data_IF_476617871781
#
_entry.id   IF_476617871781
#
_cell.length_a   1.000
_cell.length_b   1.000
_cell.length_c   1.000
_cell.angle_alpha   90.00
_cell.angle_beta   90.00
_cell.angle_gamma   90.00
#
_symmetry.space_group_name_H-M   'P 1'
#
loop_
_entity.id
_entity.type
_entity.pdbx_description
1 polymer ?
#
# COMPACT_ATOMS: atom_id res chain seq x y z
N UNK A 1 -60.19 -35.42 -21.28
CA UNK A 1 -58.70 -36.06 -21.06
C UNK A 1 -57.46 -34.35 -20.96
N UNK A 2 -57.63 -34.25 -19.68
CA UNK A 2 -56.79 -32.52 -19.70
C UNK A 2 -55.54 -33.11 -19.37
N UNK A 3 -54.85 -32.62 -20.31
CA UNK A 3 -53.58 -32.60 -20.35
C UNK A 3 -52.72 -31.59 -19.10
N UNK A 4 -51.85 -32.04 -17.55
CA UNK A 4 -51.61 -31.34 -17.20
C UNK A 4 -50.11 -31.08 -17.52
N UNK A 5 -49.72 -30.22 -18.06
CA UNK A 5 -48.24 -29.50 -18.04
C UNK A 5 -47.51 -29.08 -16.70
N UNK A 6 -46.66 -30.03 -16.40
CA UNK A 6 -45.60 -29.60 -15.01
C UNK A 6 -44.49 -28.94 -15.43
N UNK A 7 -44.52 -27.46 -15.20
CA UNK A 7 -43.22 -26.96 -15.64
C UNK A 7 -42.38 -27.12 -14.18
N UNK A 8 -41.24 -27.83 -13.85
CA UNK A 8 -40.52 -28.18 -13.42
C UNK A 8 -39.67 -26.71 -12.95
N UNK A 9 -39.85 -26.08 -12.33
CA UNK A 9 -38.65 -24.64 -11.73
C UNK A 9 -37.64 -25.83 -11.15
N UNK A 10 -36.44 -25.89 -11.41
CA UNK A 10 -35.25 -26.01 -11.18
C UNK A 10 -34.74 -24.97 -9.63
N UNK A 11 -34.03 -25.26 -9.21
CA UNK A 11 -33.67 -24.71 -7.81
C UNK A 11 -33.43 -23.69 -8.48
N UNK A 12 -33.04 -22.58 -7.31
CA UNK A 12 -32.59 -21.47 -7.68
C UNK A 12 -31.09 -21.35 -7.84
N UNK A 13 -30.47 -21.04 -8.59
CA UNK A 13 -28.90 -20.76 -9.14
C UNK A 13 -28.95 -20.04 -7.66
N UNK A 14 -27.80 -20.93 -7.11
CA UNK A 14 -27.15 -19.92 -5.77
C UNK A 14 -26.14 -19.01 -6.47
N UNK A 15 -26.79 -17.95 -6.39
CA UNK A 15 -25.38 -16.63 -6.21
C UNK A 15 -24.59 -16.83 -5.01
N UNK A 16 -23.66 -16.52 -6.00
CA UNK A 16 -22.03 -16.84 -5.84
C UNK A 16 -21.85 -15.53 -4.32
N UNK A 17 -21.56 -16.07 -3.72
CA UNK A 17 -21.17 -14.89 -1.87
C UNK A 17 -20.18 -14.40 -3.07
N UNK A 18 -19.98 -12.97 -2.77
CA UNK A 18 -19.24 -11.59 -2.74
C UNK A 18 -18.47 -11.27 -2.06
N UNK A 19 -17.42 -11.33 -1.87
CA UNK A 19 -16.28 -10.61 -0.98
C UNK A 19 -15.40 -10.02 -1.38
N UNK A 20 -14.90 -9.18 -0.44
CA UNK A 20 -13.75 -7.76 -0.41
C UNK A 20 -13.76 -7.42 0.35
N UNK A 21 -12.08 -7.24 -0.11
CA UNK A 21 -11.21 -6.97 0.78
C UNK A 21 -10.17 -5.65 0.23
N UNK A 22 -9.58 -5.10 1.94
CA UNK A 22 -8.62 -4.19 1.40
C UNK A 22 -7.26 -4.31 2.73
N UNK A 23 -6.09 -4.16 1.89
CA UNK A 23 -4.62 -3.86 2.51
C UNK A 23 -3.73 -4.23 1.40
N UNK A 24 -2.27 -4.24 1.73
CA UNK A 24 -1.47 -4.43 1.32
C UNK A 24 -1.25 -5.26 0.64
N UNK A 25 -0.96 -6.02 -0.62
CA UNK A 25 -1.11 -7.15 -1.47
C UNK A 25 0.58 -7.66 -1.10
N UNK A 26 0.63 -9.14 -1.21
CA UNK A 26 1.79 -9.96 -1.05
C UNK A 26 1.30 -11.51 -1.37
N UNK A 27 2.93 -11.89 -1.71
CA UNK A 27 2.66 -13.51 -2.09
C UNK A 27 2.10 -14.30 -0.82
N UNK A 28 1.18 -15.11 -1.01
CA UNK A 28 1.44 -15.89 0.37
C UNK A 28 2.43 -16.91 0.37
N UNK A 29 2.80 -16.86 1.62
CA UNK A 29 4.11 -17.83 2.21
C UNK A 29 3.97 -19.36 2.71
N UNK A 30 2.69 -19.49 2.62
CA UNK A 30 2.23 -20.73 2.87
C UNK A 30 2.04 -20.99 4.76
N UNK A 31 1.74 -19.96 4.91
CA UNK A 31 1.34 -19.82 6.70
C UNK A 31 0.26 -20.20 6.88
N UNK A 32 -1.20 -19.84 6.55
CA UNK A 32 -2.29 -20.15 6.15
C UNK A 32 -2.94 -21.66 6.69
N UNK A 33 -3.99 -21.26 7.05
CA UNK A 33 -4.82 -23.39 7.07
C UNK A 33 -5.18 -23.32 5.83
N UNK A 34 -5.12 -22.42 4.43
CA UNK A 34 -5.73 -22.23 3.59
C UNK A 34 -5.48 -22.83 2.22
N UNK A 35 -5.20 -24.36 1.92
CA UNK A 35 -4.39 -24.79 1.32
C UNK A 35 -3.78 -24.03 -0.64
N UNK A 36 -5.13 -23.18 -0.92
CA UNK A 36 -5.21 -23.08 -2.10
C UNK A 36 -4.66 -21.14 -2.11
N UNK A 37 -4.58 -20.75 -1.32
CA UNK A 37 -4.25 -19.35 -1.27
C UNK A 37 -2.89 -19.27 -2.01
N UNK A 38 -3.11 -17.94 -2.82
CA UNK A 38 -1.72 -17.47 -3.66
C UNK A 38 -0.99 -16.43 -3.43
N UNK A 39 -2.26 -15.51 -3.11
CA UNK A 39 -1.68 -14.05 -2.07
C UNK A 39 -2.51 -13.94 -0.74
N UNK A 40 -1.94 -12.65 -0.17
CA UNK A 40 -2.96 -12.08 0.86
C UNK A 40 -2.91 -10.62 0.74
N UNK A 41 -4.29 -10.29 1.46
CA UNK A 41 -4.33 -8.94 1.47
C UNK A 41 -4.27 -9.14 3.37
N UNK A 42 -2.97 -7.62 3.42
CA UNK A 42 -3.14 -8.05 4.81
C UNK A 42 -3.03 -6.50 5.40
N UNK A 43 -3.99 -6.35 6.39
CA UNK A 43 -4.58 -5.20 7.09
C UNK A 43 -3.22 -4.29 8.10
N UNK A 44 -2.44 -3.59 7.70
CA UNK A 44 -1.58 -3.21 8.05
C UNK A 44 -1.76 -2.50 9.63
N UNK A 45 -3.01 -2.33 10.26
CA UNK A 45 -3.69 -1.76 11.52
C UNK A 45 -3.60 -3.00 12.47
N UNK A 46 -4.62 -4.22 11.67
CA UNK A 46 -4.50 -5.22 12.71
C UNK A 46 -3.54 -6.49 12.46
N UNK A 47 -3.17 -6.45 11.39
CA UNK A 47 -2.21 -7.70 11.21
C UNK A 47 -3.18 -8.75 10.50
N UNK A 48 -4.47 -8.49 10.06
CA UNK A 48 -5.44 -9.44 9.95
C UNK A 48 -4.77 -10.16 8.58
N UNK A 49 -5.33 -11.00 8.02
CA UNK A 49 -4.53 -11.32 6.59
C UNK A 49 -5.91 -11.91 5.74
N UNK A 50 -6.09 -11.53 4.80
CA UNK A 50 -7.80 -12.49 3.95
C UNK A 50 -6.67 -12.90 2.75
N UNK A 51 -7.24 -14.35 1.93
CA UNK A 51 -6.85 -15.24 1.47
C UNK A 51 -7.03 -14.35 0.11
N UNK A 52 -6.39 -14.72 -0.91
CA UNK A 52 -6.28 -14.55 -2.31
C UNK A 52 -6.22 -15.26 -3.19
N UNK A 53 -6.88 -16.03 -4.80
CA UNK A 53 -6.63 -17.14 -5.32
C UNK A 53 -6.20 -16.06 -7.03
N UNK A 54 -5.39 -16.23 -7.74
CA UNK A 54 -4.65 -15.83 -8.68
C UNK A 54 -5.10 -17.28 -9.95
N UNK A 55 -5.27 -18.03 -9.37
CA UNK A 55 -5.23 -18.92 -10.58
C UNK A 55 -6.90 -19.39 -11.02
N UNK A 56 -7.29 -19.55 -12.04
CA UNK A 56 -8.34 -19.98 -12.68
C UNK A 56 -9.58 -19.25 -12.44
N UNK A 57 -9.59 -18.19 -11.61
CA UNK A 57 -10.58 -17.25 -11.27
C UNK A 57 -10.22 -16.38 -11.16
N UNK A 58 -8.99 -15.88 -10.95
CA UNK A 58 -8.70 -13.87 -11.18
C UNK A 58 -8.68 -13.67 -12.59
N UNK A 59 -9.35 -12.78 -12.57
CA UNK A 59 -8.91 -12.00 -14.02
C UNK A 59 -7.25 -11.23 -14.19
N UNK A 60 -7.18 -10.43 -13.19
CA UNK A 60 -6.49 -9.57 -12.77
C UNK A 60 -4.99 -10.05 -12.24
N UNK A 61 -3.38 -9.92 -12.79
CA UNK A 61 -2.46 -9.91 -12.47
C UNK A 61 -1.87 -9.65 -11.45
N UNK A 62 -2.13 -10.82 -10.23
CA UNK A 62 -2.26 -10.01 -8.98
C UNK A 62 -0.58 -9.61 -8.67
N UNK A 63 0.52 -10.71 -8.79
CA UNK A 63 1.72 -10.22 -9.17
C UNK A 63 2.34 -8.70 -9.14
N UNK A 64 1.83 -8.04 -10.39
CA UNK A 64 1.75 -6.56 -10.58
C UNK A 64 1.59 -5.90 -9.63
N UNK A 65 1.09 -6.42 -8.92
CA UNK A 65 0.17 -5.36 -7.97
C UNK A 65 1.03 -5.72 -6.16
N UNK A 66 2.36 -6.57 -6.09
CA UNK A 66 2.45 -6.55 -5.13
C UNK A 66 3.55 -5.53 -4.24
N UNK A 67 2.72 -5.32 -2.95
CA UNK A 67 3.58 -4.94 -2.02
C UNK A 67 2.41 -3.34 -2.24
N UNK A 68 1.68 -3.49 -2.99
CA UNK A 68 0.49 -1.94 -3.13
C UNK A 68 -0.39 -2.07 -2.26
N UNK A 69 -1.13 -1.11 -2.32
CA UNK A 69 -2.49 -1.26 -1.18
C UNK A 69 -3.48 -0.55 -1.99
N UNK A 70 -4.39 -2.17 -1.92
CA UNK A 70 -5.44 -2.00 -2.72
C UNK A 70 -6.58 -2.67 -2.23
N UNK A 71 -7.32 -2.43 -2.86
CA UNK A 71 -9.08 -2.71 -2.65
C UNK A 71 -9.56 -3.87 -3.65
N UNK A 72 -9.91 -5.11 -3.30
CA UNK A 72 -10.03 -6.44 -3.99
C UNK A 72 -11.48 -6.55 -3.61
N UNK A 73 -12.30 -6.89 -5.22
CA UNK A 73 -13.80 -7.76 -4.93
C UNK A 73 -13.83 -8.83 -5.89
N UNK A 74 -14.53 -9.70 -4.99
CA UNK A 74 -14.59 -10.86 -5.90
C UNK A 74 -15.77 -12.22 -5.28
N UNK A 75 -15.69 -12.99 -6.43
CA UNK A 75 -16.65 -14.20 -5.86
C UNK A 75 -15.98 -14.98 -4.82
N UNK A 76 -16.69 -15.50 -3.68
CA UNK A 76 -16.01 -16.29 -2.58
C UNK A 76 -15.41 -17.88 -3.53
N UNK A 77 -14.85 -18.16 -3.69
CA UNK A 77 -13.82 -19.51 -4.23
C UNK A 77 -13.38 -20.80 -3.55
N UNK A 78 -13.19 -20.25 -2.22
CA UNK A 78 -12.64 -21.16 -1.18
C UNK A 78 -13.46 -22.21 -0.86
N UNK A 79 -12.43 -23.57 -1.12
CA UNK A 79 -13.57 -24.40 -0.48
C UNK A 79 -13.76 -24.97 1.43
N UNK A 80 -12.56 -24.84 1.85
CA UNK A 80 -12.50 -24.98 3.69
C UNK A 80 -12.36 -23.76 4.08
N UNK A 81 -11.76 -22.66 3.37
CA UNK A 81 -11.50 -20.95 3.89
C UNK A 81 -12.83 -20.21 2.93
N UNK A 82 -13.05 -19.01 3.73
CA UNK A 82 -13.33 -17.64 2.33
C UNK A 82 -11.88 -17.49 1.24
N UNK A 83 -12.39 -17.32 0.34
CA UNK A 83 -11.23 -17.35 -0.42
C UNK A 83 -11.62 -16.25 -1.75
N UNK A 84 -11.04 -14.85 -1.98
CA UNK A 84 -11.25 -13.97 -3.18
C UNK A 84 -10.75 -14.49 -4.38
N UNK A 85 -11.58 -14.59 -5.65
CA UNK A 85 -11.25 -15.09 -6.65
C UNK A 85 -11.42 -13.80 -7.53
N UNK A 86 -10.28 -13.15 -7.35
CA UNK A 86 -9.66 -11.47 -7.77
C UNK A 86 -10.85 -11.21 -9.12
N UNK A 87 -12.17 -10.33 -8.91
CA UNK A 87 -12.59 -9.71 -10.37
C UNK A 87 -12.24 -8.27 -10.67
N UNK A 88 -12.32 -7.46 -9.77
CA UNK A 88 -11.74 -5.88 -9.36
C UNK A 88 -10.78 -6.14 -8.72
N UNK A 89 -9.83 -5.21 -8.62
CA UNK A 89 -8.56 -4.66 -8.23
C UNK A 89 -8.58 -2.87 -8.68
N UNK A 90 -8.55 -2.34 -7.30
CA UNK A 90 -8.01 -0.73 -7.37
C UNK A 90 -7.21 -0.25 -6.44
N UNK A 91 -6.27 0.52 -6.59
CA UNK A 91 -5.42 0.76 -5.80
C UNK A 91 -6.26 2.02 -4.54
N UNK A 92 -5.63 2.14 -3.81
CA UNK A 92 -5.81 3.00 -2.52
C UNK A 92 -5.18 3.53 -1.84
N UNK A 93 -5.70 4.59 -0.82
CA UNK A 93 -4.45 4.89 0.29
C UNK A 93 -4.36 3.95 0.85
N UNK A 94 -3.02 3.85 1.66
CA UNK A 94 -2.47 3.51 2.99
C UNK A 94 -3.49 3.88 4.33
N UNK A 95 -3.90 2.61 4.75
CA UNK A 95 -4.70 3.61 6.23
C UNK A 95 -3.99 4.24 6.94
N UNK A 96 -5.14 4.78 7.85
CA UNK A 96 -4.47 6.60 8.50
C UNK A 96 -3.88 5.87 10.21
N UNK A 97 -3.79 4.53 10.47
CA UNK A 97 -3.21 4.04 11.31
C UNK A 97 -1.47 3.68 11.29
N UNK A 98 -1.37 3.62 9.87
CA UNK A 98 0.09 3.89 9.85
C UNK A 98 0.39 5.19 10.38
N UNK A 99 0.99 5.56 11.47
CA UNK A 99 1.52 6.60 11.81
C UNK A 99 2.38 7.17 11.25
N UNK A 100 1.85 8.38 11.04
CA UNK A 100 2.70 9.87 10.40
C UNK A 100 3.83 9.75 10.95
N UNK A 101 5.26 10.05 9.78
CA UNK A 101 6.32 11.05 9.70
C UNK A 101 6.43 12.02 11.53
N UNK A 102 6.85 11.43 12.42
CA UNK A 102 7.60 12.16 13.63
C UNK A 102 8.55 13.04 13.53
N UNK A 103 8.36 14.28 13.29
CA UNK A 103 9.76 15.23 13.55
C UNK A 103 9.70 15.87 14.70
N UNK A 104 11.05 16.04 15.10
CA UNK A 104 11.46 16.11 16.67
C UNK A 104 12.14 16.86 16.79
N UNK A 105 12.64 17.86 17.73
CA UNK A 105 13.42 19.12 18.09
C UNK A 105 13.35 19.96 16.62
N UNK A 106 14.16 20.89 17.11
CA UNK A 106 13.77 22.24 15.58
C UNK A 106 15.85 22.39 15.92
N UNK A 107 16.68 22.26 16.71
CA UNK A 107 17.62 22.85 16.39
C UNK A 107 18.99 21.10 15.85
N UNK A 108 18.29 19.84 16.26
CA UNK A 108 18.59 19.43 16.04
C UNK A 108 17.95 18.03 15.59
N UNK A 109 16.71 18.64 14.41
CA UNK A 109 15.89 17.70 13.70
C UNK A 109 16.18 16.28 13.90
N UNK A 110 15.59 15.13 14.10
CA UNK A 110 14.92 14.32 13.66
C UNK A 110 14.01 13.10 13.59
N UNK A 111 13.76 12.39 12.70
CA UNK A 111 12.99 12.01 12.13
C UNK A 111 12.68 10.25 12.51
N UNK A 112 11.17 10.47 12.72
CA UNK A 112 10.94 8.51 13.30
C UNK A 112 9.68 8.54 12.40
N UNK A 113 9.72 7.40 12.17
CA UNK A 113 8.40 6.65 11.43
C UNK A 113 8.39 5.48 11.77
N UNK A 114 7.09 4.43 11.04
CA UNK A 114 6.88 3.20 11.63
C UNK A 114 7.48 2.34 10.05
N UNK A 115 8.22 1.54 10.44
CA UNK A 115 8.35 0.57 9.28
C UNK A 115 7.04 0.01 8.52
N UNK A 116 7.11 0.36 7.35
CA UNK A 116 6.25 -0.34 6.34
C UNK A 116 7.07 -1.60 5.41
N UNK A 117 5.41 -2.88 5.73
CA UNK A 117 5.92 -4.09 4.96
C UNK A 117 6.33 -3.70 3.53
N UNK A 118 7.25 -4.87 3.46
CA UNK A 118 7.58 -4.42 1.64
C UNK A 118 8.91 -3.73 1.30
N UNK A 119 9.02 -2.65 2.47
CA UNK A 119 10.23 -1.60 1.79
C UNK A 119 11.65 -2.81 1.94
N UNK A 120 12.17 -2.31 0.88
CA UNK A 120 13.71 -2.58 0.71
C UNK A 120 14.55 -1.46 1.27
N UNK A 121 14.39 -0.61 1.32
CA UNK A 121 15.01 0.89 1.52
C UNK A 121 13.77 2.16 2.17
N UNK A 122 14.65 3.31 2.81
CA UNK A 122 14.12 4.67 2.53
C UNK A 122 14.62 5.50 1.52
N UNK A 123 14.51 6.54 1.33
CA UNK A 123 14.57 7.76 0.86
C UNK A 123 14.77 9.03 1.98
N UNK A 124 15.00 10.08 2.24
CA UNK A 124 14.72 11.08 3.37
C UNK A 124 15.21 12.39 3.07
N UNK A 125 14.13 13.09 2.43
CA UNK A 125 14.40 14.16 1.92
C UNK A 125 13.83 15.78 3.18
N UNK A 126 14.46 16.77 2.62
CA UNK A 126 14.29 18.03 3.24
C UNK A 126 13.51 18.99 2.14
N UNK A 127 13.29 19.67 1.92
CA UNK A 127 13.00 20.97 1.63
C UNK A 127 12.08 22.15 2.38
N UNK A 128 11.72 23.29 1.52
CA UNK A 128 11.65 24.88 1.84
C UNK A 128 10.17 24.83 1.84
N UNK A 129 9.33 25.17 2.74
CA UNK A 129 7.93 25.93 2.28
C UNK A 129 8.41 26.52 1.12
N UNK A 130 7.07 26.95 0.31
CA UNK A 130 5.93 26.65 0.17
C UNK A 130 5.59 25.27 0.18
N UNK A 131 6.51 24.43 -0.66
CA UNK A 131 6.49 22.74 -0.26
C UNK A 131 5.96 22.45 -1.47
N UNK A 132 5.68 21.07 -1.64
CA UNK A 132 5.00 20.28 -2.58
C UNK A 132 3.90 21.07 -3.60
N UNK A 133 4.32 20.60 -4.51
CA UNK A 133 3.34 21.51 -5.53
C UNK A 133 2.59 19.99 -6.58
N UNK A 134 1.54 19.75 -7.07
CA UNK A 134 0.68 18.98 -7.80
C UNK A 134 0.78 19.63 -9.26
N UNK A 135 1.48 18.86 -10.27
CA UNK A 135 1.74 19.36 -11.47
C UNK A 135 1.25 18.04 -12.37
N UNK A 136 -0.15 17.94 -13.56
CA UNK A 136 -0.32 16.89 -14.32
C UNK A 136 -0.23 15.87 -13.46
N UNK A 137 -0.76 16.07 -12.17
CA UNK A 137 -1.09 14.02 -11.39
C UNK A 137 0.25 13.97 -10.89
N UNK A 138 1.54 14.70 -10.93
CA UNK A 138 2.35 14.09 -10.16
C UNK A 138 2.97 15.27 -9.04
N UNK A 139 3.59 15.14 -8.42
CA UNK A 139 4.19 16.06 -7.21
C UNK A 139 5.60 16.62 -7.95
N UNK A 140 5.47 18.01 -8.10
CA UNK A 140 6.73 18.69 -7.89
C UNK A 140 7.32 19.20 -6.78
N UNK A 141 8.63 18.61 -5.85
CA UNK A 141 8.94 18.79 -4.42
C UNK A 141 9.76 20.08 -4.40
N UNK A 142 9.69 20.71 -5.49
CA UNK A 142 10.87 21.49 -5.92
C UNK A 142 12.12 21.43 -4.89
N UNK A 143 13.47 22.39 -4.79
CA UNK A 143 15.04 21.93 -4.23
C UNK A 143 14.50 21.32 -3.15
N UNK A 144 15.18 20.24 -3.07
CA UNK A 144 15.27 19.23 -2.30
C UNK A 144 16.65 19.11 -1.64
N UNK A 145 16.97 18.62 -0.52
CA UNK A 145 18.55 18.24 -0.21
C UNK A 145 17.91 16.80 0.54
N UNK A 146 18.75 15.61 0.29
CA UNK A 146 18.69 14.40 0.50
C UNK A 146 19.44 14.21 1.52
N UNK A 147 18.56 13.95 2.34
CA UNK A 147 19.29 13.62 3.97
C UNK A 147 19.72 12.09 4.36
N UNK A 148 19.00 11.55 3.17
CA UNK A 148 19.50 9.77 3.39
C UNK A 148 19.42 9.83 1.84
N UNK A 149 20.09 8.53 1.17
CA UNK A 149 19.71 7.78 0.15
C UNK A 149 19.64 6.19 0.40
N UNK A 150 18.72 5.34 0.45
CA UNK A 150 18.90 4.34 0.00
C UNK A 150 18.76 3.99 1.48
N UNK A 151 18.41 3.76 2.64
CA UNK A 151 18.63 3.65 4.05
C UNK A 151 18.02 2.36 3.79
N UNK A 152 18.91 1.33 3.90
CA UNK A 152 17.84 -0.35 4.25
C UNK A 152 17.29 -0.56 4.98
N UNK A 153 15.57 -1.14 4.37
CA UNK A 153 14.85 -1.24 5.76
C UNK A 153 15.33 -2.94 5.79
N UNK A 154 14.93 -3.28 7.53
CA UNK A 154 15.03 -4.69 7.82
C UNK A 154 13.51 -5.29 7.22
N UNK A 155 13.67 -6.53 6.66
CA UNK A 155 12.95 -6.86 5.89
C UNK A 155 11.63 -7.63 6.97
N UNK A 156 10.35 -7.04 6.94
CA UNK A 156 9.31 -8.45 7.97
C UNK A 156 8.80 -8.00 8.75
N UNK A 157 8.69 -6.55 9.26
CA UNK A 157 8.06 -6.43 10.55
C UNK A 157 7.66 -4.78 10.39
N UNK A 158 6.34 -4.87 10.90
CA UNK A 158 5.84 -3.51 10.67
C UNK A 158 5.42 -2.49 12.32
N UNK A 159 6.22 -3.44 13.33
CA UNK A 159 6.40 -3.37 14.59
C UNK A 159 7.33 -2.38 15.02
N UNK A 160 8.31 -2.23 14.47
CA UNK A 160 9.13 -1.41 14.54
C UNK A 160 9.81 0.02 14.11
N UNK A 161 9.97 0.85 14.46
CA UNK A 161 9.77 2.62 14.53
C UNK A 161 11.29 2.35 13.77
N UNK A 162 11.25 3.48 12.91
CA UNK A 162 12.73 3.96 12.09
C UNK A 162 13.13 5.36 12.88
N UNK A 163 14.48 5.15 12.86
CA UNK A 163 15.14 6.45 13.38
C UNK A 163 16.00 7.10 12.58
N UNK A 164 15.43 8.31 12.05
CA UNK A 164 16.20 8.62 10.45
C UNK A 164 17.68 9.29 10.90
N UNK A 165 18.53 9.93 10.64
CA UNK A 165 19.58 10.86 10.91
C UNK A 165 19.13 12.11 11.16
N UNK A 166 20.11 12.93 12.26
CA UNK A 166 19.90 13.99 12.46
C UNK A 166 20.04 15.02 11.32
N UNK A 167 18.93 16.17 11.02
CA UNK A 167 18.83 17.31 10.48
C UNK A 167 19.67 18.52 11.62
N UNK A 168 21.16 18.88 11.52
CA UNK A 168 21.52 19.72 12.23
C UNK A 168 21.06 20.84 11.73
N UNK A 169 20.41 21.54 10.36
CA UNK A 169 20.48 22.69 10.00
C UNK A 169 19.14 23.30 10.29
N UNK A 170 19.13 24.47 10.52
CA UNK A 170 17.91 24.88 11.25
C UNK A 170 17.14 25.95 9.89
N UNK A 171 15.82 26.26 9.57
CA UNK A 171 15.45 27.20 8.87
C UNK A 171 15.79 28.52 9.51
N UNK A 172 15.76 29.35 8.35
CA UNK A 172 16.04 30.87 8.65
C UNK A 172 14.86 31.52 9.13
N UNK A 173 15.11 32.73 10.53
CA UNK A 173 13.92 33.54 10.49
C UNK A 173 13.02 33.45 9.80
N UNK A 174 11.32 33.19 10.08
CA UNK A 174 10.06 32.92 9.70
C UNK A 174 10.29 32.29 8.12
N UNK A 175 10.96 31.06 8.26
CA UNK A 175 10.82 29.91 7.55
C UNK A 175 10.50 28.49 8.15
N UNK A 176 10.54 27.61 7.03
CA UNK A 176 10.35 26.06 7.89
C UNK A 176 10.87 25.00 6.90
N UNK A 177 10.95 23.80 7.18
CA UNK A 177 11.14 22.94 6.47
C UNK A 177 10.12 22.28 6.32
N UNK A 178 9.94 21.45 5.15
CA UNK A 178 9.33 20.06 5.11
C UNK A 178 10.10 19.02 4.76
N UNK A 179 9.47 18.29 5.18
CA UNK A 179 10.36 16.85 5.67
C UNK A 179 9.70 15.12 4.74
N UNK A 180 9.91 14.85 4.03
CA UNK A 180 9.54 13.56 3.32
C UNK A 180 10.41 12.15 3.57
N UNK A 181 9.94 11.15 3.43
CA UNK A 181 10.39 10.08 3.74
C UNK A 181 9.41 8.66 2.77
N UNK A 182 10.29 8.18 1.79
CA UNK A 182 9.58 7.67 0.64
C UNK A 182 10.66 6.38 1.19
N UNK A 183 9.06 4.81 1.08
CA UNK A 183 10.08 3.67 1.19
C UNK A 183 10.11 3.12 -0.09
N UNK A 184 10.99 2.96 -0.54
CA UNK A 184 11.40 1.90 -1.72
C UNK A 184 10.95 0.16 -1.40
N UNK A 185 9.83 -0.34 -2.70
CA UNK A 185 9.20 -1.19 -2.32
C UNK A 185 9.77 -2.27 -3.35
N UNK A 186 9.91 -3.52 -2.96
CA UNK A 186 10.72 -4.68 -3.50
C UNK A 186 10.03 -5.03 -4.66
N UNK A 187 9.01 -4.72 -5.72
CA UNK A 187 7.95 -5.14 -6.43
C UNK A 187 8.09 -3.60 -7.39
N UNK A 188 8.37 -2.63 -7.02
CA UNK A 188 7.40 -0.86 -7.57
C UNK A 188 8.84 -0.54 -8.10
N UNK A 189 9.07 0.16 -9.03
CA UNK A 189 9.67 0.75 -9.95
C UNK A 189 9.64 2.20 -9.82
N UNK A 190 8.58 2.64 -9.09
CA UNK A 190 8.16 3.62 -8.72
C UNK A 190 7.27 3.48 -7.45
N UNK A 191 7.66 4.51 -6.23
CA UNK A 191 7.28 4.82 -4.93
C UNK A 191 6.46 5.78 -4.53
N UNK A 192 5.47 5.98 -4.45
CA UNK A 192 4.79 7.41 -4.92
C UNK A 192 5.79 8.00 -2.87
N UNK A 193 5.32 9.71 -2.97
CA UNK A 193 5.76 10.15 -1.45
C UNK A 193 4.21 9.74 -0.65
N UNK A 194 2.96 9.58 -1.19
CA UNK A 194 1.98 9.73 -0.40
C UNK A 194 0.77 9.34 -1.18
N UNK A 195 -0.13 10.01 -1.05
CA UNK A 195 -1.38 9.41 -1.80
C UNK A 195 -2.77 10.90 -1.62
N UNK A 196 -3.42 10.90 -2.60
CA UNK A 196 -3.99 12.62 -2.80
C UNK A 196 -5.57 11.80 -2.06
N UNK A 197 -6.26 12.94 -1.46
CA UNK A 197 -7.37 12.59 -1.09
C UNK A 197 -8.50 11.95 -2.14
N UNK A 198 -7.81 11.83 -3.47
CA UNK A 198 -8.87 10.68 -4.48
C UNK A 198 -8.18 9.91 -4.52
N UNK A 199 -7.34 8.71 -3.53
CA UNK A 199 -6.44 7.99 -3.66
C UNK A 199 -5.44 7.71 -5.22
N UNK A 200 -4.89 9.04 -5.42
CA UNK A 200 -4.40 8.68 -6.47
C UNK A 200 -2.94 8.49 -6.25
N UNK A 201 -1.58 8.03 -6.48
CA UNK A 201 -0.89 7.47 -6.07
C UNK A 201 0.23 9.45 -6.23
N UNK A 202 0.81 9.91 -5.57
CA UNK A 202 1.65 11.06 -5.31
C UNK A 202 2.94 10.64 -5.65
N UNK A 203 3.84 10.44 -7.27
CA UNK A 203 4.60 10.39 -7.67
C UNK A 203 5.31 11.61 -7.82
N UNK A 204 6.42 11.71 -7.31
CA UNK A 204 7.61 12.65 -7.99
C UNK A 204 7.98 12.98 -8.97
N UNK A 205 7.28 14.05 -9.57
CA UNK A 205 8.24 14.47 -11.10
C UNK A 205 9.93 15.23 -11.01
N UNK A 206 9.84 15.79 -10.29
CA UNK A 206 11.07 16.34 -9.49
C UNK A 206 11.59 16.57 -7.92
N UNK A 207 12.55 17.20 -7.81
CA UNK A 207 12.90 17.36 -6.33
C UNK A 207 13.27 15.73 -5.73
N UNK A 208 14.07 15.12 -5.60
CA UNK A 208 14.61 13.75 -5.07
C UNK A 208 15.46 13.46 -4.61
N UNK A 209 15.95 12.40 -3.86
CA UNK A 209 17.31 12.34 -4.17
C UNK A 209 17.80 11.37 -4.88
N UNK A 210 19.06 11.91 -5.67
CA UNK A 210 19.35 10.99 -6.96
C UNK A 210 19.50 9.76 -6.76
N UNK A 211 19.28 9.00 -8.09
CA UNK A 211 19.65 7.56 -8.19
C UNK A 211 21.23 7.28 -8.14
#
# INVERSE_FOLDING_TARGET
MILLVFVAFGPPVSEATVLSGRGLLRQATGTSTCIEESHVLTDPCTGFESALLDSQFSSVPLNSYLCQYVSVSGTDVGIECPIIGVQELTFVAPPSCLADLSVNDSTSTWLQWPSRLCASSYDIIRGALPGPTLNAGMVDLGPVVCLVNDLGAPFGSMTSTFTGPRDADAPALGQAFFYLVRATLQSSNVTPYGFSNTDSQENPASGDCAP
#
